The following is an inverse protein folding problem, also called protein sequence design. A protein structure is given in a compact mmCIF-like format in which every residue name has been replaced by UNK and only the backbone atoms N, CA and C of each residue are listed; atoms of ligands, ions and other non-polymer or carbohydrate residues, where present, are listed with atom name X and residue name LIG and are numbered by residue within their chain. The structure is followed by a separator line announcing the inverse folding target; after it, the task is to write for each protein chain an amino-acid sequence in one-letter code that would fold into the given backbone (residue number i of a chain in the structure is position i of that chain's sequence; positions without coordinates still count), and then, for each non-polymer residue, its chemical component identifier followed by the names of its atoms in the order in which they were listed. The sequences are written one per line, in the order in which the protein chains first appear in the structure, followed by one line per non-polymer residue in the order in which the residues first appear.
data_IF_574982458680
#
_entry.id   IF_574982458680
#
_cell.length_a   1.000
_cell.length_b   1.000
_cell.length_c   1.000
_cell.angle_alpha   90.00
_cell.angle_beta   90.00
_cell.angle_gamma   90.00
#
_symmetry.space_group_name_H-M   'P 1'
#
loop_
_entity.id
_entity.type
_entity.pdbx_description
1 polymer ?
#
# COMPACT_ATOMS: atom_id res chain seq x y z
N UNK A 1 37.69 -7.06 -51.91
CA UNK A 1 36.20 -6.64 -51.44
C UNK A 1 35.63 -7.97 -50.29
N UNK A 2 36.15 -7.24 -49.16
CA UNK A 2 35.63 -8.27 -47.98
C UNK A 2 35.29 -7.55 -46.26
N UNK A 3 34.47 -6.83 -47.06
CA UNK A 3 33.08 -6.19 -45.94
C UNK A 3 32.50 -7.00 -45.55
N UNK A 4 31.86 -8.07 -44.76
CA UNK A 4 31.15 -8.85 -44.46
C UNK A 4 31.56 -9.67 -42.42
N UNK A 5 32.40 -9.13 -41.77
CA UNK A 5 32.85 -9.94 -40.48
C UNK A 5 32.61 -9.27 -39.29
N UNK A 6 32.25 -7.47 -39.14
CA UNK A 6 32.73 -7.08 -37.75
C UNK A 6 31.20 -6.53 -37.48
N UNK A 7 30.06 -6.82 -37.95
CA UNK A 7 29.03 -6.34 -37.54
C UNK A 7 28.28 -7.37 -36.32
N UNK A 8 28.43 -8.42 -36.32
CA UNK A 8 27.98 -9.31 -35.35
C UNK A 8 28.68 -9.40 -33.73
N UNK A 9 29.62 -8.57 -33.76
CA UNK A 9 30.32 -8.61 -32.24
C UNK A 9 29.43 -7.40 -31.44
N UNK A 10 28.98 -6.10 -32.19
CA UNK A 10 28.93 -5.44 -31.28
C UNK A 10 27.80 -5.26 -30.48
N UNK A 11 26.01 -6.09 -31.09
CA UNK A 11 24.75 -6.69 -30.47
C UNK A 11 25.23 -7.36 -29.33
N UNK A 12 26.08 -7.86 -28.92
CA UNK A 12 26.22 -8.51 -27.93
C UNK A 12 26.67 -8.59 -26.73
N UNK A 13 26.78 -7.26 -26.36
CA UNK A 13 27.46 -6.14 -25.06
C UNK A 13 26.35 -5.29 -24.43
N UNK A 14 25.38 -5.06 -25.41
CA UNK A 14 24.49 -3.92 -24.90
C UNK A 14 23.64 -4.93 -24.03
N UNK A 15 23.40 -6.48 -24.62
CA UNK A 15 22.07 -7.02 -23.69
C UNK A 15 22.67 -6.95 -21.84
N UNK A 16 23.48 -6.83 -21.37
CA UNK A 16 23.75 -7.29 -20.08
C UNK A 16 24.17 -6.00 -19.12
N UNK A 17 23.43 -4.81 -19.76
CA UNK A 17 23.20 -3.74 -18.58
C UNK A 17 22.17 -2.81 -18.13
N UNK A 18 20.95 -3.91 -18.76
CA UNK A 18 19.61 -3.03 -19.17
C UNK A 18 18.85 -4.22 -17.81
N UNK A 19 19.82 -4.38 -16.73
CA UNK A 19 18.75 -5.04 -15.56
C UNK A 19 18.38 -3.60 -14.80
N UNK A 20 17.91 -2.40 -15.50
CA UNK A 20 16.81 -1.45 -14.42
C UNK A 20 15.66 -2.16 -13.85
N UNK A 21 15.97 -2.47 -12.58
CA UNK A 21 15.21 -3.17 -11.54
C UNK A 21 14.09 -1.76 -11.52
N UNK A 22 13.07 -2.01 -12.19
CA UNK A 22 12.08 -1.26 -11.94
C UNK A 22 11.39 -1.82 -10.51
N UNK A 23 12.06 -1.58 -9.51
CA UNK A 23 11.52 -2.23 -8.43
C UNK A 23 10.04 -1.19 -8.06
N UNK A 24 9.12 -1.80 -8.05
CA UNK A 24 7.94 -1.14 -7.82
C UNK A 24 7.86 -0.95 -6.29
N UNK A 25 8.43 0.63 -5.82
CA UNK A 25 8.33 1.20 -4.34
C UNK A 25 6.94 1.10 -4.34
N UNK A 26 6.95 0.82 -2.81
CA UNK A 26 5.47 0.65 -2.29
C UNK A 26 4.63 2.31 -2.30
N UNK A 27 3.91 2.42 -2.75
CA UNK A 27 2.49 3.75 -2.87
C UNK A 27 2.09 3.21 -1.33
N UNK A 28 3.05 4.10 -0.49
CA UNK A 28 1.95 4.46 0.53
C UNK A 28 0.93 5.53 0.36
N UNK A 29 -0.37 5.43 0.35
CA UNK A 29 -1.40 6.06 0.22
C UNK A 29 -1.22 7.02 1.11
N UNK A 30 -1.28 8.77 0.56
CA UNK A 30 -1.12 9.99 0.99
C UNK A 30 -2.42 10.28 1.62
N UNK A 31 -3.20 9.77 2.84
CA UNK A 31 -4.22 10.22 3.26
C UNK A 31 -4.36 10.65 4.33
N UNK A 32 -5.33 12.40 3.91
CA UNK A 32 -5.24 12.92 5.11
C UNK A 32 -4.91 12.89 6.43
N UNK A 33 -3.56 13.87 6.77
CA UNK A 33 -3.75 13.68 7.96
C UNK A 33 -4.60 14.15 9.17
N UNK A 34 -4.56 13.88 10.44
CA UNK A 34 -5.41 14.01 10.92
C UNK A 34 -5.20 14.43 12.60
N UNK A 35 -5.44 15.80 13.21
CA UNK A 35 -5.06 16.13 14.42
C UNK A 35 -4.52 14.35 15.74
N UNK A 36 -4.14 14.88 16.51
CA UNK A 36 -3.54 14.31 17.46
C UNK A 36 -4.99 13.68 18.40
N UNK A 37 -4.79 12.13 18.49
CA UNK A 37 -6.61 12.11 19.03
C UNK A 37 -6.10 10.74 19.96
N UNK A 38 -7.22 9.95 20.47
CA UNK A 38 -7.26 8.91 20.91
C UNK A 38 -7.80 7.49 20.70
N UNK A 39 -7.82 6.68 20.76
CA UNK A 39 -8.19 5.17 20.08
C UNK A 39 -8.24 5.12 18.89
N UNK A 40 -8.45 3.44 18.43
CA UNK A 40 -8.56 3.57 17.11
C UNK A 40 -9.61 3.57 16.58
N UNK A 41 -9.37 3.75 14.93
CA UNK A 41 -9.90 4.57 14.22
C UNK A 41 -10.00 6.23 14.54
N UNK A 42 -9.57 6.98 15.10
CA UNK A 42 -9.40 8.51 15.32
C UNK A 42 -8.79 9.30 14.34
N UNK A 43 -7.91 8.65 13.76
CA UNK A 43 -7.20 8.79 12.34
C UNK A 43 -7.48 8.39 11.02
N UNK A 44 -8.96 7.93 11.03
CA UNK A 44 -9.65 7.43 9.79
C UNK A 44 -9.22 6.44 10.17
N UNK A 45 -9.04 5.20 10.12
CA UNK A 45 -8.50 3.80 10.21
C UNK A 45 -10.08 3.41 10.51
N UNK A 46 -10.39 1.50 10.68
CA UNK A 46 -11.40 0.73 10.33
C UNK A 46 -11.63 0.71 12.01
N UNK A 47 -11.02 1.38 12.86
CA UNK A 47 -11.65 1.80 14.37
C UNK A 47 -11.64 0.24 15.34
N UNK A 48 -10.46 -0.51 14.55
CA UNK A 48 -9.87 -1.97 15.54
C UNK A 48 -8.91 -2.16 15.94
N UNK A 49 -8.91 -2.21 17.59
CA UNK A 49 -7.56 -2.72 18.31
C UNK A 49 -7.58 -4.50 18.16
N UNK A 50 -6.80 -4.82 17.57
CA UNK A 50 -5.58 -5.91 17.85
C UNK A 50 -5.59 -6.59 18.97
N UNK A 51 -5.37 -8.28 18.56
CA UNK A 51 -5.16 -8.80 19.88
C UNK A 51 -3.86 -8.10 20.44
N UNK A 52 -2.70 -7.88 19.42
CA UNK A 52 -1.71 -7.40 20.27
C UNK A 52 -1.71 -5.81 20.99
N UNK A 53 -2.56 -5.43 20.66
CA UNK A 53 -3.26 -3.90 21.65
C UNK A 53 -2.96 -2.90 20.52
N UNK A 54 -2.41 -2.62 18.81
CA UNK A 54 -2.45 -2.35 18.41
C UNK A 54 -3.39 -1.95 17.58
N UNK A 55 -3.67 -0.45 17.06
CA UNK A 55 -4.61 -0.03 15.92
C UNK A 55 -4.36 -1.12 14.76
N UNK A 56 -5.99 -1.79 13.98
CA UNK A 56 -5.76 -2.37 12.81
C UNK A 56 -5.99 -1.36 11.92
N UNK A 57 -5.31 -1.74 10.51
CA UNK A 57 -5.71 -0.59 9.28
C UNK A 57 -6.39 -1.63 8.62
N UNK A 58 -6.96 -0.91 7.16
CA UNK A 58 -8.35 -1.32 6.81
C UNK A 58 -7.62 -2.57 5.88
N UNK A 59 -6.26 -2.96 5.17
CA UNK A 59 -5.64 -3.88 4.33
C UNK A 59 -5.17 -5.07 5.56
N UNK A 60 -4.78 -5.22 6.53
CA UNK A 60 -4.76 -5.70 7.94
C UNK A 60 -5.87 -6.37 8.40
N UNK A 61 -7.19 -5.79 8.10
CA UNK A 61 -8.08 -5.76 9.17
C UNK A 61 -8.65 -7.40 9.07
N UNK A 62 -8.79 -8.02 8.13
CA UNK A 62 -9.58 -9.42 7.68
C UNK A 62 -8.13 -10.54 8.28
N UNK A 63 -6.89 -9.88 7.95
CA UNK A 63 -5.60 -10.74 8.69
C UNK A 63 -5.40 -11.17 9.86
N UNK A 64 -6.06 -9.78 10.59
CA UNK A 64 -5.68 -9.67 12.34
C UNK A 64 -6.80 -9.67 12.67
N UNK A 65 -8.42 -9.46 12.12
CA UNK A 65 -9.37 -9.84 12.56
C UNK A 65 -10.31 -10.40 12.70
N UNK A 66 -10.19 -11.34 11.56
CA UNK A 66 -10.88 -12.29 10.52
C UNK A 66 -12.20 -11.33 9.94
N UNK A 67 -13.35 -12.34 9.32
CA UNK A 67 -14.34 -11.79 9.20
C UNK A 67 -15.49 -12.52 9.81
N UNK A 68 -16.40 -11.80 10.61
CA UNK A 68 -16.53 -10.86 11.31
C UNK A 68 -14.87 -10.17 12.05
N UNK A 69 -14.75 -9.08 12.03
CA UNK A 69 -13.23 -8.69 12.95
C UNK A 69 -13.56 -8.53 14.28
N UNK A 70 -14.94 -8.89 14.45
CA UNK A 70 -15.38 -8.92 16.17
C UNK A 70 -14.64 -10.41 16.48
N UNK A 71 -14.54 -10.66 15.91
CA UNK A 71 -14.11 -12.32 16.18
C UNK A 71 -12.55 -12.11 17.21
N UNK A 72 -11.99 -11.02 16.64
CA UNK A 72 -10.44 -11.67 17.32
C UNK A 72 -9.93 -10.31 17.91
N UNK A 73 -11.28 -8.87 17.93
CA UNK A 73 -10.75 -7.33 17.39
C UNK A 73 -11.66 -6.68 18.59
N UNK A 74 -11.29 -5.66 19.45
CA UNK A 74 -11.99 -4.87 19.67
C UNK A 74 -12.77 -3.57 19.40
N UNK A 75 -13.49 -3.31 18.52
CA UNK A 75 -14.59 -2.32 18.21
C UNK A 75 -14.21 -0.76 18.99
N UNK A 76 -13.89 0.29 19.16
CA UNK A 76 -13.52 1.21 19.37
C UNK A 76 -14.65 2.45 19.45
N UNK A 77 -14.77 2.53 17.92
CA UNK A 77 -15.26 3.53 17.56
C UNK A 77 -15.13 4.93 17.93
N UNK A 78 -13.78 5.25 17.60
CA UNK A 78 -13.03 6.60 18.10
C UNK A 78 -13.79 7.23 16.69
N UNK A 79 -13.58 8.86 17.16
CA UNK A 79 -14.04 9.94 16.16
C UNK A 79 -13.27 9.99 14.98
N UNK A 80 -13.83 9.44 14.00
CA UNK A 80 -12.97 9.49 12.99
C UNK A 80 -13.13 8.35 12.11
N UNK A 81 -13.40 7.52 12.97
CA UNK A 81 -13.58 6.02 12.04
C UNK A 81 -14.50 6.03 11.01
N UNK A 82 -13.54 4.93 10.17
CA UNK A 82 -14.10 5.11 8.77
C UNK A 82 -13.58 6.21 7.45
N UNK A 83 -13.24 6.94 7.91
CA UNK A 83 -13.19 8.76 7.36
C UNK A 83 -12.06 8.33 6.34
N UNK A 84 -11.12 7.91 6.41
CA UNK A 84 -9.88 7.52 5.52
C UNK A 84 -9.96 6.09 4.75
N UNK A 85 -11.12 5.30 4.46
CA UNK A 85 -11.58 4.39 4.21
C UNK A 85 -11.19 4.36 2.32
N UNK A 86 -11.61 5.40 1.80
CA UNK A 86 -11.19 5.19 0.00
C UNK A 86 -10.13 5.38 0.12
N UNK A 87 -9.33 6.50 0.34
CA UNK A 87 -7.31 6.41 0.20
C UNK A 87 -6.80 5.21 0.49
N UNK A 88 -7.34 4.84 1.86
CA UNK A 88 -6.22 3.83 2.89
C UNK A 88 -6.53 2.41 1.73
N UNK A 89 -7.70 2.64 1.11
CA UNK A 89 -8.12 1.20 0.08
C UNK A 89 -7.46 1.48 -1.73
N UNK A 90 -7.16 2.73 -1.64
CA UNK A 90 -7.19 3.25 -3.08
C UNK A 90 -8.82 2.99 -4.36
N UNK A 91 -9.29 2.88 -3.40
CA UNK A 91 -10.78 3.32 -4.56
C UNK A 91 -11.50 4.58 -4.79
N UNK A 92 -10.57 5.76 -4.72
CA UNK A 92 -10.44 6.82 -5.60
C UNK A 92 -10.24 6.36 -6.98
N UNK A 93 -11.25 6.33 -7.66
CA UNK A 93 -11.00 6.23 -9.42
C UNK A 93 -10.92 7.47 -9.97
N UNK A 94 -9.77 7.99 -10.31
CA UNK A 94 -9.08 9.01 -11.62
C UNK A 94 -9.83 10.15 -12.00
N UNK A 95 -11.18 10.46 -11.44
CA UNK A 95 -11.70 11.43 -11.49
C UNK A 95 -11.67 12.92 -11.16
N UNK A 96 -10.76 12.75 -9.60
CA UNK A 96 -10.56 14.64 -9.31
C UNK A 96 -9.59 14.70 -9.12
N UNK A 97 -8.14 14.57 -10.44
CA UNK A 97 -7.19 15.35 -10.25
C UNK A 97 -7.29 16.11 -11.71
#
# INVERSE_FOLDING_TARGET
MAITKSLRLVLALIGLVGGFGFGAAPVLANCPERAACTGCGCKGGPGYRGPDGTCVGFKQLERVCGDPPTTSCTFENAPGTGLNRSCALGLESEEDQ
#
